data_IF_815109863494
#
_entry.id   IF_815109863494
#
_cell.length_a   1.000
_cell.length_b   1.000
_cell.length_c   1.000
_cell.angle_alpha   90.00
_cell.angle_beta   90.00
_cell.angle_gamma   90.00
#
_symmetry.space_group_name_H-M   'P 1'
#
loop_
_entity.id
_entity.type
_entity.pdbx_description
1 polymer ?
#
# COMPACT_ATOMS: atom_id res chain seq x y z
N UNK A 1 20.16 -29.56 -9.11
CA UNK A 1 19.92 -28.04 -8.70
C UNK A 1 20.77 -27.08 -9.28
N UNK A 2 20.11 -26.30 -10.24
CA UNK A 2 20.54 -24.98 -10.56
C UNK A 2 21.49 -24.05 -9.57
N UNK A 3 22.83 -24.09 -9.38
CA UNK A 3 23.08 -23.26 -8.14
C UNK A 3 23.00 -22.09 -8.83
N UNK A 4 22.19 -20.84 -8.06
CA UNK A 4 21.97 -19.66 -8.32
C UNK A 4 23.16 -18.72 -8.35
N UNK A 5 23.32 -17.99 -9.84
CA UNK A 5 25.23 -17.29 -9.27
C UNK A 5 24.45 -15.87 -8.79
N UNK A 6 25.33 -15.72 -7.82
CA UNK A 6 24.99 -14.94 -6.73
C UNK A 6 25.61 -13.09 -7.53
N UNK A 7 25.35 -12.11 -7.89
CA UNK A 7 25.57 -10.71 -7.96
C UNK A 7 26.51 -10.10 -6.99
N UNK A 8 27.44 -9.52 -7.06
CA UNK A 8 28.23 -9.09 -5.70
C UNK A 8 27.35 -7.89 -5.07
N UNK A 9 27.56 -7.90 -3.85
CA UNK A 9 26.64 -6.78 -3.16
C UNK A 9 27.34 -5.64 -3.96
N UNK A 10 26.52 -4.66 -4.00
CA UNK A 10 26.78 -3.38 -4.06
C UNK A 10 25.94 -2.60 -3.24
N UNK A 11 26.30 -1.38 -2.93
CA UNK A 11 24.78 0.25 -2.39
C UNK A 11 24.36 0.53 -3.52
N UNK A 12 25.03 0.49 -4.88
CA UNK A 12 23.98 0.96 -5.98
C UNK A 12 22.46 -0.10 -5.91
N UNK A 13 22.91 -1.55 -5.79
CA UNK A 13 22.01 -2.29 -6.37
C UNK A 13 20.86 -2.48 -5.44
N UNK A 14 21.18 -2.23 -4.40
CA UNK A 14 20.50 -2.49 -2.77
C UNK A 14 19.53 -1.04 -2.79
N UNK A 15 20.33 0.45 -3.46
CA UNK A 15 19.15 1.33 -3.51
C UNK A 15 18.51 1.28 -4.95
N UNK A 16 18.67 0.42 -6.46
CA UNK A 16 17.59 0.43 -7.74
C UNK A 16 16.49 0.02 -7.20
N UNK A 17 16.43 -1.22 -6.27
CA UNK A 17 14.95 -1.64 -5.73
C UNK A 17 14.68 -0.53 -5.09
N UNK A 18 14.78 0.48 -4.58
CA UNK A 18 13.79 1.44 -3.69
C UNK A 18 13.68 2.60 -4.75
N UNK A 19 14.65 3.29 -5.59
CA UNK A 19 14.48 3.75 -7.12
C UNK A 19 13.37 3.34 -8.03
N UNK A 20 13.37 2.00 -8.15
CA UNK A 20 12.25 1.48 -9.00
C UNK A 20 11.01 1.74 -8.44
N UNK A 21 10.92 1.48 -7.24
CA UNK A 21 9.55 1.81 -6.78
C UNK A 21 8.89 3.02 -7.05
N UNK A 22 9.99 3.67 -6.27
CA UNK A 22 10.07 5.32 -6.21
C UNK A 22 9.43 6.03 -7.47
N UNK A 23 10.06 5.32 -8.27
CA UNK A 23 9.71 5.79 -9.78
C UNK A 23 8.31 5.56 -10.06
N UNK A 24 8.31 3.90 -10.17
CA UNK A 24 6.73 3.45 -10.35
C UNK A 24 5.60 3.98 -9.72
N UNK A 25 5.43 4.04 -8.63
CA UNK A 25 5.02 5.14 -7.98
C UNK A 25 4.47 6.52 -8.24
N UNK A 26 5.62 7.72 -8.31
CA UNK A 26 5.78 9.06 -8.74
C UNK A 26 5.00 8.76 -10.59
N UNK A 27 5.50 8.12 -11.21
CA UNK A 27 4.90 8.35 -12.53
C UNK A 27 3.40 7.60 -12.38
N UNK A 28 2.84 7.12 -11.41
CA UNK A 28 1.51 6.36 -11.46
C UNK A 28 0.59 7.34 -10.57
N UNK A 29 1.28 8.33 -10.23
CA UNK A 29 0.40 9.47 -8.86
C UNK A 29 0.41 10.66 -10.03
N UNK A 30 1.49 10.66 -10.81
CA UNK A 30 1.45 11.77 -12.45
C UNK A 30 0.45 11.87 -13.37
N UNK A 31 0.21 10.42 -13.59
CA UNK A 31 -1.04 9.93 -14.54
C UNK A 31 -2.17 10.04 -14.33
N UNK A 32 -2.68 8.99 -13.20
CA UNK A 32 -3.54 9.64 -12.14
C UNK A 32 -4.20 11.10 -11.67
N UNK A 33 -3.25 11.91 -11.28
CA UNK A 33 -3.64 13.53 -11.20
C UNK A 33 -3.89 14.13 -12.44
N UNK A 34 -2.99 14.03 -13.69
CA UNK A 34 -3.14 14.75 -14.75
C UNK A 34 -4.25 14.32 -15.54
N UNK A 35 -5.28 13.35 -15.36
CA UNK A 35 -6.42 12.43 -16.06
C UNK A 35 -7.63 13.00 -14.74
N UNK A 36 -6.85 13.53 -13.44
CA UNK A 36 -8.10 13.83 -12.61
C UNK A 36 -8.89 13.03 -12.25
N UNK A 37 -8.08 11.35 -12.12
CA UNK A 37 -8.69 10.33 -11.51
C UNK A 37 -8.15 10.30 -9.83
N UNK A 38 -9.57 10.41 -8.89
CA UNK A 38 -9.04 10.32 -7.75
C UNK A 38 -8.75 8.92 -7.38
N UNK A 39 -7.60 9.25 -6.42
CA UNK A 39 -6.99 8.16 -5.91
C UNK A 39 -5.97 8.26 -4.31
N UNK A 40 -5.68 7.37 -3.66
CA UNK A 40 -4.52 7.23 -2.60
C UNK A 40 -3.60 6.35 -2.63
N UNK A 41 -2.32 6.60 -2.47
CA UNK A 41 -1.82 5.74 -2.15
C UNK A 41 -2.12 5.12 -0.70
N UNK A 42 -1.88 3.67 -0.74
CA UNK A 42 -2.05 2.53 0.69
C UNK A 42 -0.96 2.00 0.62
N UNK A 43 -0.85 0.94 1.91
CA UNK A 43 -0.27 -0.31 1.91
C UNK A 43 1.73 0.26 2.68
N UNK A 44 2.19 -0.39 2.20
CA UNK A 44 3.99 -0.39 3.06
C UNK A 44 4.34 1.11 2.30
N UNK A 45 4.10 1.97 1.42
CA UNK A 45 4.37 3.36 0.83
C UNK A 45 3.57 4.27 1.58
N UNK A 46 2.43 4.21 1.86
CA UNK A 46 1.16 5.05 2.84
C UNK A 46 2.34 4.91 4.02
N UNK A 47 2.39 3.63 4.88
CA UNK A 47 3.10 3.58 6.00
C UNK A 47 4.33 4.20 6.21
N UNK A 48 5.46 4.13 5.04
CA UNK A 48 6.48 4.83 4.78
C UNK A 48 6.79 6.28 4.78
N UNK A 49 5.78 6.72 3.94
CA UNK A 49 5.35 8.41 3.70
C UNK A 49 4.88 8.75 5.17
N UNK A 50 3.98 8.24 6.17
CA UNK A 50 3.75 8.82 7.64
C UNK A 50 4.86 8.59 8.54
N UNK A 51 5.40 7.54 8.34
CA UNK A 51 6.66 6.93 9.60
C UNK A 51 8.14 8.65 9.21
N UNK A 52 7.81 8.63 7.70
CA UNK A 52 9.11 9.71 7.18
C UNK A 52 8.67 11.31 7.74
N UNK A 53 7.66 11.60 7.94
CA UNK A 53 7.17 13.01 8.91
C UNK A 53 7.28 13.19 10.47
N UNK A 54 7.67 12.01 10.78
CA UNK A 54 8.33 12.36 12.30
C UNK A 54 9.84 11.43 12.26
N UNK A 55 10.04 10.29 11.92
CA UNK A 55 11.51 9.83 11.75
C UNK A 55 11.73 9.41 10.13
N UNK A 56 12.90 9.96 9.38
CA UNK A 56 12.97 9.35 8.26
C UNK A 56 13.58 8.29 8.23
N UNK A 57 14.78 8.41 9.11
CA UNK A 57 15.62 6.83 9.47
C UNK A 57 14.89 5.73 9.67
N UNK A 58 13.75 5.93 10.61
CA UNK A 58 12.72 4.93 11.06
C UNK A 58 11.82 4.23 9.97
N UNK A 59 12.06 4.44 8.40
CA UNK A 59 11.61 4.23 7.29
C UNK A 59 11.62 2.80 7.04
N UNK A 60 11.07 2.05 6.51
CA UNK A 60 11.48 0.96 5.97
C UNK A 60 10.81 0.72 4.63
N UNK A 61 11.36 -0.15 4.37
CA UNK A 61 11.38 -0.09 2.41
C UNK A 61 10.47 -1.46 2.27
N UNK A 62 9.24 -0.99 1.09
CA UNK A 62 8.57 -1.81 0.60
C UNK A 62 8.22 -2.07 -0.95
N UNK A 63 8.40 -3.37 -1.44
CA UNK A 63 8.42 -3.12 -3.46
C UNK A 63 6.94 -3.03 -3.42
N UNK A 64 5.94 -2.94 -2.75
CA UNK A 64 4.67 -2.92 -3.79
C UNK A 64 4.30 -1.52 -3.72
N UNK A 65 3.48 -1.42 -5.17
CA UNK A 65 2.89 -0.03 -4.82
C UNK A 65 1.06 -0.61 -4.85
N UNK A 66 0.79 -0.06 -3.98
CA UNK A 66 -0.55 -0.20 -3.68
C UNK A 66 -1.66 1.03 -3.58
N UNK A 67 -2.48 1.04 -4.55
CA UNK A 67 -3.53 2.27 -4.76
C UNK A 67 -4.54 1.97 -4.34
N UNK A 68 -5.52 3.31 -4.11
CA UNK A 68 -6.96 2.97 -3.27
C UNK A 68 -7.50 3.63 -4.54
N UNK A 69 -8.74 2.86 -4.92
CA UNK A 69 -9.44 3.53 -6.36
C UNK A 69 -10.76 3.47 -6.10
N UNK A 70 -11.65 4.32 -7.01
CA UNK A 70 -13.48 3.86 -6.74
C UNK A 70 -13.32 3.02 -7.90
N UNK A 71 -14.27 1.90 -7.95
CA UNK A 71 -14.43 1.27 -9.17
C UNK A 71 -14.91 1.71 -10.27
N UNK A 72 -15.74 2.58 -10.17
CA UNK A 72 -16.38 3.71 -11.07
C UNK A 72 -15.47 4.51 -11.93
N UNK A 73 -14.10 4.91 -11.70
CA UNK A 73 -13.36 5.41 -12.29
C UNK A 73 -12.02 4.48 -12.91
N UNK A 74 -12.82 3.53 -13.02
CA UNK A 74 -11.45 2.05 -13.44
C UNK A 74 -11.15 2.18 -14.76
N UNK A 75 -11.92 2.50 -15.66
CA UNK A 75 -11.68 3.12 -17.05
C UNK A 75 -10.81 4.08 -17.29
N UNK A 76 -11.03 5.44 -16.28
CA UNK A 76 -10.09 6.37 -16.68
C UNK A 76 -8.86 6.46 -15.98
N UNK A 77 -8.75 5.30 -14.97
CA UNK A 77 -7.40 5.02 -14.33
C UNK A 77 -6.79 4.45 -15.39
N UNK A 78 -7.40 3.04 -16.09
CA UNK A 78 -7.01 2.19 -17.02
C UNK A 78 -6.10 2.99 -18.04
N UNK A 79 -6.79 3.80 -18.39
CA UNK A 79 -6.72 5.13 -20.36
C UNK A 79 -5.35 5.70 -19.58
N UNK A 80 -4.93 6.07 -18.57
CA UNK A 80 -3.87 7.02 -17.68
C UNK A 80 -3.13 6.34 -17.52
N UNK A 81 -3.23 5.23 -16.98
CA UNK A 81 -1.71 4.05 -17.04
C UNK A 81 -1.07 3.95 -17.91
N UNK A 82 -2.33 3.30 -18.51
CA UNK A 82 -1.82 2.62 -19.96
C UNK A 82 -0.82 3.89 -20.86
N UNK A 83 -1.24 4.87 -20.72
CA UNK A 83 -0.81 5.92 -21.87
C UNK A 83 1.10 6.21 -20.89
N UNK A 84 0.99 5.76 -19.33
CA UNK A 84 1.86 6.19 -18.81
C UNK A 84 2.64 4.89 -18.67
N UNK A 85 2.36 3.95 -19.65
CA UNK A 85 3.56 2.91 -20.26
C UNK A 85 3.15 1.58 -19.24
N UNK A 86 2.08 1.29 -18.14
CA UNK A 86 1.49 0.58 -17.55
C UNK A 86 0.49 -0.65 -18.15
N UNK A 87 0.35 -1.95 -17.87
CA UNK A 87 -0.10 -2.59 -18.55
C UNK A 87 -1.44 -3.38 -17.77
N UNK A 88 -2.36 -2.92 -18.18
CA UNK A 88 -3.46 -4.08 -17.04
C UNK A 88 -3.84 -4.99 -17.46
N UNK A 89 -3.71 -5.88 -15.86
CA UNK A 89 -4.24 -7.10 -15.89
C UNK A 89 -4.59 -7.47 -15.04
N UNK A 90 -5.71 -8.33 -15.06
CA UNK A 90 -6.62 -8.95 -13.54
C UNK A 90 -5.98 -10.33 -13.61
N UNK A 91 -5.71 -10.43 -12.34
CA UNK A 91 -4.87 -11.29 -11.95
C UNK A 91 -5.68 -12.32 -10.75
N UNK A 92 -5.69 -13.64 -11.00
CA UNK A 92 -6.31 -14.82 -9.71
C UNK A 92 -5.04 -14.70 -8.85
N UNK A 93 -6.13 -13.98 -7.59
CA UNK A 93 -5.48 -14.52 -5.86
C UNK A 93 -5.17 -15.46 -5.63
N UNK A 94 -3.89 -16.34 -5.56
CA UNK A 94 -3.15 -17.49 -5.10
C UNK A 94 -4.09 -17.57 -3.93
N UNK A 95 -5.38 -18.66 -3.68
CA UNK A 95 -5.89 -18.92 -2.54
C UNK A 95 -7.35 -18.07 -2.16
N UNK A 96 -7.72 -17.21 -2.94
CA UNK A 96 -8.67 -16.37 -2.54
C UNK A 96 -9.38 -16.51 -3.74
N UNK A 97 -10.78 -16.72 -3.73
CA UNK A 97 -11.84 -16.40 -4.30
C UNK A 97 -12.20 -15.42 -5.71
N UNK A 98 -11.02 -14.61 -5.02
CA UNK A 98 -11.70 -12.76 -6.21
C UNK A 98 -10.47 -12.44 -6.94
N UNK A 99 -10.75 -11.96 -7.78
CA UNK A 99 -9.37 -11.51 -9.03
C UNK A 99 -8.99 -9.98 -8.53
N UNK A 100 -7.90 -9.59 -8.76
CA UNK A 100 -7.50 -8.34 -8.25
C UNK A 100 -6.76 -7.52 -9.75
N UNK A 101 -7.09 -6.84 -9.96
CA UNK A 101 -6.80 -5.64 -10.92
C UNK A 101 -5.27 -5.41 -10.25
N UNK A 102 -4.67 -5.25 -10.85
CA UNK A 102 -2.82 -5.16 -10.74
C UNK A 102 -2.53 -4.45 -13.21
N UNK A 103 -1.24 -3.20 -12.52
CA UNK A 103 -0.84 -2.28 -13.53
C UNK A 103 0.64 -3.13 -13.83
N UNK A 104 0.83 -3.77 -14.55
CA UNK A 104 2.29 -4.24 -14.84
C UNK A 104 2.94 -2.68 -14.99
N UNK A 105 4.35 -2.55 -14.66
CA UNK A 105 5.66 -1.81 -14.53
C UNK A 105 6.01 -2.26 -16.32
N UNK A 106 5.27 -2.29 -17.40
CA UNK A 106 5.90 -2.92 -18.60
C UNK A 106 5.30 -4.15 -18.76
N UNK A 107 5.06 -4.27 -20.48
CA UNK A 107 4.94 -5.86 -20.99
C UNK A 107 5.53 -6.95 -20.28
N UNK A 108 6.63 -6.69 -20.07
CA UNK A 108 8.09 -7.88 -19.43
C UNK A 108 7.81 -7.83 -17.56
N UNK A 109 7.43 -7.03 -17.01
CA UNK A 109 6.80 -6.89 -15.61
C UNK A 109 6.50 -7.92 -14.84
N UNK A 110 6.91 -8.28 -13.74
CA UNK A 110 6.21 -9.17 -12.97
C UNK A 110 5.44 -8.86 -12.26
N UNK A 111 4.53 -9.63 -11.46
CA UNK A 111 3.09 -8.81 -11.02
C UNK A 111 3.29 -8.40 -9.61
N UNK A 112 4.44 -8.96 -8.92
CA UNK A 112 5.57 -8.39 -7.55
C UNK A 112 6.03 -6.92 -8.32
N UNK A 113 5.88 -6.08 -9.12
CA UNK A 113 6.45 -5.03 -9.57
C UNK A 113 5.37 -4.20 -10.14
N UNK A 114 4.14 -4.74 -9.35
CA UNK A 114 3.08 -3.73 -10.63
C UNK A 114 2.61 -2.91 -9.44
N UNK A 115 1.56 -2.03 -9.66
CA UNK A 115 0.69 -1.67 -8.96
C UNK A 115 -0.70 -2.58 -8.44
N UNK A 116 -0.95 -2.77 -7.55
CA UNK A 116 -2.25 -3.49 -7.23
C UNK A 116 -3.13 -2.43 -6.45
N UNK A 117 -4.44 -2.64 -7.56
CA UNK A 117 -5.42 -2.05 -7.33
C UNK A 117 -6.70 -2.69 -5.84
N UNK A 118 -6.25 -1.62 -4.70
CA UNK A 118 -7.73 -2.17 -4.00
C UNK A 118 -9.05 -1.04 -4.08
N UNK A 119 -10.12 -1.53 -4.00
CA UNK A 119 -11.60 -1.01 -4.17
C UNK A 119 -11.79 -0.38 -3.15
N UNK A 120 -12.37 0.97 -3.11
CA UNK A 120 -12.62 1.65 -1.96
C UNK A 120 -14.18 1.12 -2.06
N UNK A 121 -14.64 1.33 -0.75
CA UNK A 121 -15.79 0.36 -0.39
C UNK A 121 -15.94 -0.86 -0.65
N UNK A 122 -15.37 -1.54 -0.84
CA UNK A 122 -15.18 -3.38 -1.51
C UNK A 122 -14.31 -3.76 -0.15
N UNK A 123 -14.94 -5.16 0.24
CA UNK A 123 -14.20 -5.98 0.72
C UNK A 123 -13.51 -6.84 0.07
N UNK A 124 -11.92 -6.33 0.57
CA UNK A 124 -10.33 -6.94 -0.32
C UNK A 124 -10.78 -8.62 -0.59
N UNK A 125 -11.36 -9.26 0.66
CA UNK A 125 -11.55 -10.76 0.09
C UNK A 125 -13.00 -10.78 1.27
N UNK A 126 -13.86 -12.12 0.89
CA UNK A 126 -15.21 -12.13 1.20
C UNK A 126 -15.69 -12.06 3.29
N UNK A 127 -14.73 -12.64 3.45
CA UNK A 127 -14.49 -12.54 5.14
C UNK A 127 -13.73 -11.64 5.56
N UNK A 128 -13.68 -10.62 5.28
CA UNK A 128 -12.67 -9.42 5.66
C UNK A 128 -13.69 -9.01 6.95
N UNK A 129 -13.17 -8.30 8.09
CA UNK A 129 -14.05 -7.94 9.13
C UNK A 129 -14.78 -6.13 8.46
N UNK A 130 -13.82 -5.49 7.41
CA UNK A 130 -14.31 -4.70 7.02
C UNK A 130 -14.18 -4.49 5.91
N UNK A 131 -15.18 -3.64 4.80
CA UNK A 131 -14.32 -3.05 3.51
C UNK A 131 -13.61 -2.07 3.93
N UNK A 132 -12.61 -1.82 2.44
CA UNK A 132 -11.60 -0.47 2.48
C UNK A 132 -12.39 0.62 2.71
N UNK A 133 -11.45 1.79 3.22
CA UNK A 133 -12.31 3.12 3.21
C UNK A 133 -13.13 3.53 2.33
N UNK A 134 -13.81 4.67 1.89
CA UNK A 134 -13.80 5.16 0.76
C UNK A 134 -12.81 6.19 0.62
N UNK A 135 -13.06 6.63 -0.41
CA UNK A 135 -11.89 7.38 -1.45
C UNK A 135 -12.98 9.00 -0.80
N UNK A 136 -13.12 9.06 0.26
CA UNK A 136 -13.63 10.48 0.44
C UNK A 136 -12.53 11.85 0.59
N UNK A 137 -11.58 11.56 1.21
CA UNK A 137 -10.54 12.31 1.61
C UNK A 137 -9.11 11.34 1.50
N UNK A 138 -8.03 12.72 1.04
CA UNK A 138 -7.09 12.46 0.43
C UNK A 138 -5.93 13.25 1.53
N UNK A 139 -4.83 13.19 1.68
CA UNK A 139 -3.73 14.21 1.88
C UNK A 139 -2.50 14.29 0.86
N UNK A 140 -2.27 15.26 0.20
CA UNK A 140 -1.19 15.79 -0.71
C UNK A 140 -0.05 15.68 -0.23
N UNK A 141 0.57 15.25 -0.42
CA UNK A 141 1.98 15.06 -0.04
C UNK A 141 3.14 16.04 -0.57
N UNK A 142 2.72 16.58 -1.54
CA UNK A 142 3.43 17.29 -2.75
C UNK A 142 3.70 16.64 -3.87
N UNK A 143 3.90 15.09 -3.65
CA UNK A 143 4.49 14.12 -5.03
C UNK A 143 2.60 13.29 -5.21
N UNK A 144 2.15 13.04 -4.25
CA UNK A 144 0.72 12.14 -4.36
C UNK A 144 0.04 12.15 -3.22
N UNK A 145 -1.26 11.65 -3.64
CA UNK A 145 -2.44 11.63 -2.94
C UNK A 145 -2.16 10.39 -1.61
N UNK A 146 -2.39 10.51 -0.08
CA UNK A 146 -1.94 9.73 0.94
C UNK A 146 -3.44 9.32 1.61
N UNK A 147 -3.86 8.40 1.83
CA UNK A 147 -4.62 8.05 2.49
C UNK A 147 -4.76 8.58 4.04
N UNK A 148 -5.71 9.00 5.25
CA UNK A 148 -5.79 9.61 6.36
C UNK A 148 -5.01 8.40 6.90
N UNK A 149 -4.34 9.01 8.38
CA UNK A 149 -3.75 7.41 9.06
C UNK A 149 -4.80 6.73 9.61
N UNK A 150 -5.88 7.19 10.02
CA UNK A 150 -6.77 6.45 10.72
C UNK A 150 -7.49 5.30 10.03
N UNK A 151 -7.58 5.46 8.12
CA UNK A 151 -7.95 4.84 7.51
C UNK A 151 -6.69 4.14 6.78
N UNK A 152 -5.85 3.93 7.08
CA UNK A 152 -4.41 3.28 6.77
C UNK A 152 -4.28 1.97 8.10
N UNK A 153 -4.52 2.96 9.57
CA UNK A 153 -4.37 1.72 10.13
C UNK A 153 -5.57 1.13 10.72
N UNK A 154 -7.08 1.64 10.20
CA UNK A 154 -7.91 0.12 10.25
C UNK A 154 -7.82 -0.63 9.21
N UNK A 155 -7.32 -0.13 7.68
CA UNK A 155 -6.81 -1.47 6.86
C UNK A 155 -6.01 -2.05 7.29
N UNK A 156 -4.61 -1.96 8.11
CA UNK A 156 -4.25 -3.00 8.59
C UNK A 156 -4.83 -3.81 9.92
N UNK A 157 -5.38 -3.38 10.61
CA UNK A 157 -6.20 -3.67 11.18
C UNK A 157 -6.94 -4.98 11.24
N UNK A 158 -8.12 -4.68 9.99
CA UNK A 158 -8.82 -5.47 9.24
C UNK A 158 -7.99 -7.12 8.47
N UNK A 159 -6.76 -6.43 7.47
CA UNK A 159 -6.34 -7.45 7.36
C UNK A 159 -4.95 -7.88 8.08
N UNK A 160 -4.22 -7.38 9.44
CA UNK A 160 -3.68 -7.94 10.37
C UNK A 160 -2.72 -9.41 10.25
N UNK A 161 -2.32 -9.34 8.28
CA UNK A 161 -0.85 -10.20 8.66
C UNK A 161 0.05 -9.43 9.06
N UNK A 162 1.21 -10.55 9.37
CA UNK A 162 2.65 -10.24 9.70
C UNK A 162 3.11 -8.85 9.15
N UNK A 163 2.87 -8.68 7.68
CA UNK A 163 3.89 -7.62 7.47
C UNK A 163 2.53 -6.41 7.70
N UNK A 164 1.45 -6.87 8.11
CA UNK A 164 0.59 -5.33 8.62
C UNK A 164 0.85 -5.31 10.09
N UNK A 165 1.25 -5.74 10.76
CA UNK A 165 1.51 -5.93 12.38
C UNK A 165 2.42 -5.04 12.30
N UNK A 166 3.53 -5.72 11.57
CA UNK A 166 5.05 -4.70 11.81
C UNK A 166 4.48 -3.59 10.93
N UNK A 167 3.90 -3.34 10.05
CA UNK A 167 3.78 -1.95 9.72
C UNK A 167 2.84 -1.14 10.70
N UNK A 168 1.99 -1.67 11.83
CA UNK A 168 1.49 -1.12 12.81
C UNK A 168 2.34 -0.67 14.01
N UNK A 169 3.75 -1.72 14.08
CA UNK A 169 4.61 -1.78 15.54
C UNK A 169 5.46 -0.15 14.87
N UNK A 170 6.23 -0.12 13.41
CA UNK A 170 6.38 1.35 12.76
C UNK A 170 5.99 2.55 13.41
N UNK A 171 4.27 2.36 12.79
CA UNK A 171 3.66 3.80 13.30
C UNK A 171 3.85 4.25 14.59
N UNK A 172 3.23 2.87 15.38
CA UNK A 172 3.80 3.03 17.04
C UNK A 172 5.06 3.51 17.63
N UNK A 173 6.52 3.41 16.94
CA UNK A 173 7.20 2.74 17.37
C UNK A 173 7.94 4.49 16.92
N UNK A 174 7.49 5.46 16.17
CA UNK A 174 7.54 6.88 16.10
C UNK A 174 6.31 7.73 16.65
N UNK A 175 5.22 7.12 17.37
CA UNK A 175 4.39 8.08 18.43
C UNK A 175 2.99 8.59 17.39
N UNK A 176 2.83 7.93 16.22
CA UNK A 176 2.15 8.44 15.60
C UNK A 176 0.66 7.29 15.83
N UNK A 177 0.69 6.35 16.56
CA UNK A 177 -0.41 5.86 17.16
C UNK A 177 -0.53 5.72 18.59
N UNK A 178 -1.21 5.28 19.46
CA UNK A 178 -0.89 4.96 20.83
C UNK A 178 -2.13 4.72 21.26
N UNK A 179 -2.53 4.62 22.71
CA UNK A 179 -3.65 3.66 23.31
C UNK A 179 -5.23 4.25 23.08
N UNK A 180 -4.64 5.63 22.97
CA UNK A 180 -6.12 6.75 22.89
C UNK A 180 -6.71 6.76 21.54
N UNK A 181 -5.64 5.68 20.23
CA UNK A 181 -6.81 5.01 18.94
C UNK A 181 -7.76 3.87 19.65
N UNK A 182 -7.65 3.30 20.46
CA UNK A 182 -8.35 2.11 20.70
C UNK A 182 -9.74 2.59 20.72
N UNK A 183 -10.45 3.37 21.46
CA UNK A 183 -12.17 3.98 21.23
C UNK A 183 -12.29 4.26 19.74
N UNK A 184 -11.32 4.55 18.64
CA UNK A 184 -11.73 4.71 17.37
C UNK A 184 -12.25 3.68 16.50
N UNK A 185 -12.33 2.54 17.27
CA UNK A 185 -12.13 1.04 16.72
C UNK A 185 -12.92 0.33 16.97
N UNK A 186 -14.29 -0.44 16.98
CA UNK A 186 -14.84 -1.25 16.92
C UNK A 186 -14.04 -2.82 17.81
N UNK A 187 -14.83 -3.17 18.56
CA UNK A 187 -14.25 -3.74 19.44
C UNK A 187 -12.86 -5.30 18.71
N UNK A 188 -13.67 -5.82 17.89
CA UNK A 188 -12.49 -6.98 17.04
C UNK A 188 -11.30 -6.14 16.56
N UNK A 189 -11.41 -4.99 15.80
CA UNK A 189 -10.20 -4.36 15.56
C UNK A 189 -9.30 -3.13 16.91
N UNK A 190 -9.85 -2.82 18.18
CA UNK A 190 -9.85 -2.23 19.05
C UNK A 190 -8.41 -3.54 19.76
N UNK A 191 -8.82 -4.44 19.61
CA UNK A 191 -8.25 -5.68 20.41
C UNK A 191 -7.07 -6.29 19.86
N UNK A 192 -7.13 -6.36 18.06
CA UNK A 192 -5.57 -6.36 17.45
C UNK A 192 -4.84 -5.20 17.61
N UNK A 193 -5.38 -4.22 17.21
CA UNK A 193 -4.37 -2.86 17.80
C UNK A 193 -4.07 -3.05 19.24
N UNK A 194 -4.25 -3.45 20.75
CA UNK A 194 -3.99 -3.37 21.68
C UNK A 194 -3.02 -4.61 21.92
N UNK A 195 -3.26 -5.80 20.78
CA UNK A 195 -1.94 -6.69 20.74
C UNK A 195 -0.58 -6.19 20.07
N UNK A 196 -1.18 -5.21 19.60
CA UNK A 196 0.32 -4.50 18.97
C UNK A 196 0.95 -3.43 20.34
N UNK A 197 -0.05 -2.67 20.77
CA UNK A 197 0.48 -2.02 22.00
C UNK A 197 0.70 -2.94 23.35
N UNK A 198 0.13 -3.88 23.87
CA UNK A 198 1.00 -4.66 24.18
C UNK A 198 2.21 -5.54 24.25
N UNK A 199 2.65 -5.75 22.55
CA UNK A 199 3.94 -6.46 22.42
C UNK A 199 4.59 -5.38 20.85
N UNK A 200 5.05 -4.14 21.82
CA UNK A 200 5.83 -3.55 20.34
C UNK A 200 6.66 -4.10 19.66
N UNK A 201 7.31 -5.25 20.67
CA UNK A 201 8.81 -5.16 19.57
C UNK A 201 8.41 -6.52 18.64
N UNK A 202 7.23 -7.32 19.35
CA UNK A 202 7.06 -8.76 18.19
C UNK A 202 7.48 -9.96 18.55
#
# INVERSE_FOLDING_TARGET
MATAVLDPVSWERMNEGVESVRRRLSRAAKALSAARVPYAVIGGNAVAAWVSRVDASAVRNTRDVDLLLRRADLDAARAALEQAGFVHRRVASLGKAASMDVFLDGPEAKVRDALHILWAGERAVPDALEAAPELKETQFTGEFELVPLNDLVRMKLVSFRDKDRMHLRDLLSVGLINEDWLPLYPAPLAARLKQILDDPDG
#
